data_IF_996693090896
#
_entry.id   IF_996693090896
#
_cell.length_a   1.000
_cell.length_b   1.000
_cell.length_c   1.000
_cell.angle_alpha   90.00
_cell.angle_beta   90.00
_cell.angle_gamma   90.00
#
_symmetry.space_group_name_H-M   'P 1'
#
loop_
_entity.id
_entity.type
_entity.pdbx_description
1 polymer ?
#
# COMPACT_ATOMS: atom_id res chain seq x y z
N UNK A 1 -9.84 7.91 -3.90
CA UNK A 1 -9.55 7.26 -2.58
C UNK A 1 -7.85 6.52 -3.10
N UNK A 2 -6.74 6.00 -2.26
CA UNK A 2 -5.36 5.15 -2.55
C UNK A 2 -5.82 4.03 -2.29
N UNK A 3 -5.89 2.52 -3.36
CA UNK A 3 -6.29 1.60 -2.72
C UNK A 3 -5.03 0.49 -3.48
N UNK A 4 -5.14 -0.31 -2.65
CA UNK A 4 -4.28 -1.67 -2.85
C UNK A 4 -4.67 -2.89 -2.69
N UNK A 5 -4.45 -3.46 -3.44
CA UNK A 5 -4.86 -5.29 -4.22
C UNK A 5 -3.74 -6.40 -3.15
N UNK A 6 -4.57 -6.99 -2.28
CA UNK A 6 -3.66 -7.85 -1.07
C UNK A 6 -3.38 -9.27 -2.40
N UNK A 7 -2.28 -9.42 -3.07
CA UNK A 7 -1.44 -10.37 -3.19
C UNK A 7 -2.31 -12.10 -3.06
N UNK A 8 -2.32 -12.12 -1.91
CA UNK A 8 -2.89 -13.11 -1.15
C UNK A 8 -4.54 -13.70 -1.58
N UNK A 9 -5.42 -12.74 -0.97
CA UNK A 9 -6.51 -12.75 -1.28
C UNK A 9 -7.38 -12.45 -2.35
N UNK A 10 -6.36 -11.54 -3.05
CA UNK A 10 -7.24 -10.17 -4.36
C UNK A 10 -7.76 -9.30 -3.95
N UNK A 11 -8.25 -9.60 -2.72
CA UNK A 11 -9.03 -8.08 -1.96
C UNK A 11 -8.73 -6.67 -2.06
N UNK A 12 -9.33 -6.07 -2.58
CA UNK A 12 -9.01 -4.21 -2.71
C UNK A 12 -8.87 -3.70 -1.16
N UNK A 13 -8.17 -3.58 -0.94
CA UNK A 13 -7.73 -2.64 0.56
C UNK A 13 -7.94 -1.46 0.51
N UNK A 14 -8.21 -0.08 1.18
CA UNK A 14 -7.79 1.34 1.52
C UNK A 14 -5.97 1.55 1.47
N UNK A 15 -5.51 1.76 1.06
CA UNK A 15 -4.22 1.83 1.43
C UNK A 15 -3.74 2.92 2.61
N UNK A 16 -4.17 2.72 3.54
CA UNK A 16 -4.09 3.38 4.84
C UNK A 16 -2.30 3.94 4.58
N UNK A 17 -1.40 4.44 3.48
CA UNK A 17 -0.31 5.45 3.56
C UNK A 17 -0.14 6.27 4.34
N UNK A 18 0.39 6.60 5.58
CA UNK A 18 0.60 8.29 6.21
C UNK A 18 1.98 8.31 5.34
N UNK A 19 1.92 8.79 3.96
CA UNK A 19 3.00 9.13 3.07
C UNK A 19 3.13 10.61 3.78
N UNK A 20 4.26 11.39 4.17
CA UNK A 20 3.97 12.70 4.00
C UNK A 20 4.03 13.31 2.69
N UNK A 21 3.35 14.32 2.53
CA UNK A 21 3.82 14.82 1.30
C UNK A 21 5.16 15.26 0.44
N UNK A 22 5.82 15.48 1.58
CA UNK A 22 7.03 15.19 1.17
C UNK A 22 8.18 14.65 0.79
N UNK A 23 7.44 13.27 0.67
CA UNK A 23 8.94 11.85 0.49
C UNK A 23 8.60 11.64 -1.10
N UNK A 24 8.04 12.44 -1.38
CA UNK A 24 7.65 11.84 -3.28
C UNK A 24 8.62 12.30 -3.62
N UNK A 25 9.68 12.85 -3.86
CA UNK A 25 10.65 13.92 -4.39
C UNK A 25 12.64 12.93 -4.13
N UNK A 26 12.31 12.23 -3.05
CA UNK A 26 13.52 11.32 -2.88
C UNK A 26 13.52 9.57 -3.07
N UNK A 27 14.64 9.48 -3.67
CA UNK A 27 14.81 7.80 -4.07
C UNK A 27 14.86 7.26 -2.31
N UNK A 28 13.84 7.79 -1.33
CA UNK A 28 13.25 6.74 -0.30
C UNK A 28 12.75 5.68 -0.64
N UNK A 29 13.33 4.59 -1.17
CA UNK A 29 12.46 3.06 -1.13
C UNK A 29 11.95 2.90 -0.23
N UNK A 30 10.46 2.66 -0.45
CA UNK A 30 9.56 2.91 1.03
C UNK A 30 9.35 0.94 0.38
N UNK A 31 10.29 0.21 0.65
CA UNK A 31 10.22 -0.55 1.56
C UNK A 31 10.07 -1.19 2.64
N UNK A 32 9.08 -0.95 2.90
CA UNK A 32 8.90 -1.67 4.62
C UNK A 32 7.48 -0.86 4.92
N UNK A 33 6.85 -0.44 4.02
CA UNK A 33 5.01 -0.19 4.75
C UNK A 33 4.68 -1.18 3.85
N UNK A 34 4.11 -2.16 4.99
CA UNK A 34 2.98 -3.13 4.85
C UNK A 34 1.96 -3.06 5.64
N UNK A 35 0.62 -3.58 5.33
CA UNK A 35 -0.66 -3.57 5.93
C UNK A 35 -1.69 -4.49 5.70
N UNK A 36 -1.76 -4.62 7.27
CA UNK A 36 -2.90 -6.14 7.35
C UNK A 36 -4.29 -5.76 6.28
N UNK A 37 -3.98 -7.09 5.27
CA UNK A 37 -5.31 -7.32 4.58
C UNK A 37 -6.57 -7.33 5.57
N UNK A 38 -7.54 -6.71 5.17
CA UNK A 38 -9.05 -6.21 5.99
C UNK A 38 -9.64 -7.60 6.45
N UNK A 39 -9.55 -8.71 5.13
CA UNK A 39 -10.02 -9.77 4.87
C UNK A 39 -9.24 -11.21 5.05
N UNK A 40 -7.83 -10.99 4.37
CA UNK A 40 -7.14 -12.45 4.84
C UNK A 40 -5.91 -12.11 6.27
N UNK A 41 -6.00 -10.80 6.87
CA UNK A 41 -4.73 -10.58 7.37
C UNK A 41 -3.86 -10.43 7.00
N UNK A 42 -3.24 -11.21 5.75
CA UNK A 42 -2.10 -10.83 5.44
C UNK A 42 -1.34 -9.73 5.04
N UNK A 43 -0.41 -9.92 5.03
CA UNK A 43 0.67 -8.47 5.02
C UNK A 43 0.65 -8.36 3.61
N UNK A 44 0.26 -7.05 3.16
CA UNK A 44 0.29 -6.20 2.02
C UNK A 44 1.62 -5.51 1.66
N UNK A 45 2.29 -5.44 0.87
CA UNK A 45 3.22 -4.42 0.49
C UNK A 45 2.74 -3.14 0.03
N UNK A 46 3.17 -2.01 0.47
CA UNK A 46 2.26 -0.84 -0.06
C UNK A 46 3.46 -0.05 -0.88
N UNK A 47 3.90 -1.33 -1.81
CA UNK A 47 4.90 -0.18 -2.73
C UNK A 47 4.04 0.23 -4.00
N UNK A 48 4.74 1.51 -4.47
CA UNK A 48 4.29 2.82 -5.30
C UNK A 48 3.64 1.98 -6.87
N UNK A 49 3.94 0.22 -6.80
CA UNK A 49 3.74 -0.41 -8.17
C UNK A 49 2.38 -0.99 -8.12
N UNK A 50 2.06 -0.90 -6.56
CA UNK A 50 0.69 -1.72 -6.36
C UNK A 50 -0.10 -0.97 -6.06
N UNK A 51 0.04 0.40 -5.53
CA UNK A 51 -0.81 1.15 -5.17
C UNK A 51 -1.40 1.98 -6.39
N UNK A 52 -2.75 2.24 -6.33
CA UNK A 52 -3.72 2.87 -7.64
C UNK A 52 -4.83 3.74 -6.93
N UNK A 53 -5.38 5.22 -7.80
CA UNK A 53 -5.82 5.73 -7.63
C UNK A 53 -7.39 5.14 -7.90
N UNK A 54 -8.83 5.10 -7.33
CA UNK A 54 -10.05 4.92 -7.47
C UNK A 54 -11.26 5.71 -6.80
#
# INVERSE_FOLDING_TARGET
MLMVKCPECGHENTASIQMPPETLSADSNVSGNEQPCEKCHASIPLSNENLYYK
#
